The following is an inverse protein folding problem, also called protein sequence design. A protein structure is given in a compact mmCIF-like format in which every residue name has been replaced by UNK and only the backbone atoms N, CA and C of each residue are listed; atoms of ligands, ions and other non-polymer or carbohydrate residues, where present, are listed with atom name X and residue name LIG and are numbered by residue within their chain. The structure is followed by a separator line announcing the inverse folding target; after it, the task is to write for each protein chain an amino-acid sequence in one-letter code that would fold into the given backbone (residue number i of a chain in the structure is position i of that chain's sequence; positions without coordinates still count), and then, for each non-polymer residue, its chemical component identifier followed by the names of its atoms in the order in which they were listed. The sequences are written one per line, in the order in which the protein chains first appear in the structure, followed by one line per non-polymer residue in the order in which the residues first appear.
data_IF_192582646548
#
_entry.id   IF_192582646548
#
_cell.length_a   1.000
_cell.length_b   1.000
_cell.length_c   1.000
_cell.angle_alpha   90.00
_cell.angle_beta   90.00
_cell.angle_gamma   90.00
#
_symmetry.space_group_name_H-M   'P 1'
#
loop_
_entity.id
_entity.type
_entity.pdbx_description
1 polymer ?
#
# COMPACT_ATOMS: atom_id res chain seq x y z
N UNK A 1 1.81 42.26 -7.28
CA UNK A 1 0.62 41.25 -6.95
C UNK A 1 1.35 39.75 -7.37
N UNK A 2 1.99 39.49 -6.35
CA UNK A 2 2.88 38.13 -6.12
C UNK A 2 1.53 37.48 -6.31
N UNK A 3 0.67 36.34 -7.22
CA UNK A 3 -0.07 35.35 -6.63
C UNK A 3 1.20 34.46 -6.55
N UNK A 4 1.10 33.80 -4.95
CA UNK A 4 1.77 33.29 -4.82
C UNK A 4 1.37 32.15 -4.31
N UNK A 5 2.13 30.74 -4.35
CA UNK A 5 1.92 29.38 -4.83
C UNK A 5 1.09 28.53 -4.04
N UNK A 6 -0.35 28.69 -3.81
CA UNK A 6 -1.38 28.27 -2.92
C UNK A 6 -1.26 27.20 -3.57
N UNK A 7 -1.91 26.76 -4.22
CA UNK A 7 -2.35 25.47 -4.85
C UNK A 7 -2.12 23.75 -4.89
N UNK A 8 -0.41 24.24 -5.12
CA UNK A 8 0.63 22.25 -5.06
C UNK A 8 0.58 22.08 -3.98
N UNK A 9 0.62 22.60 -2.75
CA UNK A 9 1.13 21.71 -1.32
C UNK A 9 -0.24 21.13 -0.97
N UNK A 10 -1.49 21.13 -1.27
CA UNK A 10 -2.46 20.57 -0.82
C UNK A 10 -2.61 18.95 -1.63
N UNK A 11 -2.31 18.85 -2.66
CA UNK A 11 -1.84 17.50 -4.02
C UNK A 11 -0.61 17.11 -3.29
N UNK A 12 0.49 17.72 -2.96
CA UNK A 12 1.49 17.03 -2.02
C UNK A 12 1.30 16.43 -1.25
N UNK A 13 0.76 16.50 -0.16
CA UNK A 13 0.16 15.99 1.13
C UNK A 13 -0.55 14.69 0.60
N UNK A 14 -1.67 14.67 -0.12
CA UNK A 14 -2.27 13.94 -0.59
C UNK A 14 -1.45 12.30 -1.37
N UNK A 15 -0.64 13.40 -2.20
CA UNK A 15 0.28 12.25 -2.79
C UNK A 15 1.31 11.48 -1.73
N UNK A 16 1.62 12.03 -0.69
CA UNK A 16 2.06 11.33 0.50
C UNK A 16 1.51 9.96 1.18
N UNK A 17 0.66 10.79 1.12
CA UNK A 17 -0.56 9.77 2.49
C UNK A 17 -0.74 8.80 1.43
N UNK A 18 -1.21 9.02 -0.40
CA UNK A 18 -1.42 7.53 -0.89
C UNK A 18 -0.47 6.66 -1.22
N UNK A 19 1.06 7.32 -1.39
CA UNK A 19 2.02 6.60 -0.91
C UNK A 19 2.37 5.66 -0.07
N UNK A 20 2.14 6.45 0.88
CA UNK A 20 2.07 5.27 2.62
C UNK A 20 1.05 4.85 3.07
N UNK A 21 -0.11 4.91 2.46
CA UNK A 21 -1.28 3.56 2.38
C UNK A 21 -1.04 2.78 0.95
N UNK A 22 -0.54 2.87 0.11
CA UNK A 22 -0.05 1.79 -0.60
C UNK A 22 1.43 0.96 -0.32
N UNK A 23 2.09 1.56 0.43
CA UNK A 23 3.17 1.24 0.98
C UNK A 23 2.77 0.17 2.19
N UNK A 24 1.84 0.35 3.10
CA UNK A 24 1.31 -0.28 4.06
C UNK A 24 0.72 -1.43 3.72
N UNK A 25 -0.01 -1.33 2.83
CA UNK A 25 -1.12 -2.43 1.81
C UNK A 25 0.08 -3.32 1.40
N UNK A 26 1.10 -3.02 0.64
CA UNK A 26 2.03 -3.87 0.13
C UNK A 26 3.01 -4.40 1.15
N UNK A 27 3.39 -3.87 2.49
CA UNK A 27 3.92 -4.29 3.07
C UNK A 27 2.82 -5.63 3.97
N UNK A 28 1.79 -5.45 4.00
CA UNK A 28 0.63 -6.43 4.21
C UNK A 28 0.57 -7.54 3.57
N UNK A 29 0.48 -7.03 2.42
CA UNK A 29 0.51 -8.38 1.13
C UNK A 29 1.52 -9.04 1.18
N UNK A 30 2.70 -8.53 1.17
CA UNK A 30 4.26 -9.88 1.83
C UNK A 30 3.85 -10.07 2.82
N UNK A 31 3.99 -9.41 3.95
CA UNK A 31 4.06 -10.50 5.26
C UNK A 31 2.76 -11.50 5.61
N UNK A 32 1.24 -11.68 4.66
CA UNK A 32 -0.02 -12.29 4.36
C UNK A 32 -0.14 -12.71 2.90
N UNK A 33 0.89 -13.43 2.27
CA UNK A 33 0.21 -13.35 0.98
C UNK A 33 -1.05 -14.23 0.39
N UNK A 34 -1.75 -13.79 -0.25
CA UNK A 34 -3.55 -14.53 -0.43
C UNK A 34 -3.36 -15.36 -1.85
N UNK A 35 -2.37 -15.90 -2.07
CA UNK A 35 -1.89 -17.30 -2.79
C UNK A 35 -2.69 -16.68 -4.20
N UNK A 36 -2.81 -15.81 -4.99
CA UNK A 36 -2.92 -15.44 -5.78
C UNK A 36 -1.71 -15.31 -6.94
N UNK A 37 -2.32 -15.73 -8.01
CA UNK A 37 -0.95 -15.14 -9.32
C UNK A 37 -0.13 -14.54 -9.13
N UNK A 38 -0.73 -13.38 -8.69
CA UNK A 38 0.03 -11.88 -8.49
C UNK A 38 0.97 -11.72 -7.07
N UNK A 39 0.09 -12.83 -5.90
CA UNK A 39 0.75 -13.09 -4.76
C UNK A 39 0.69 -14.16 -4.28
N UNK A 40 1.85 -14.94 -4.70
CA UNK A 40 1.73 -16.16 -4.39
C UNK A 40 1.91 -16.69 -2.54
N UNK A 41 1.00 -17.38 -2.11
CA UNK A 41 1.66 -17.89 -1.14
C UNK A 41 2.97 -19.27 -1.58
N UNK A 42 3.57 -19.65 -0.47
CA UNK A 42 4.97 -20.54 -0.53
C UNK A 42 4.30 -21.88 -0.79
N UNK A 43 3.62 -22.11 0.25
CA UNK A 43 2.54 -23.42 0.33
C UNK A 43 1.16 -23.32 0.92
N UNK A 44 0.44 -24.43 0.68
CA UNK A 44 -0.76 -24.28 0.95
C UNK A 44 -1.51 -23.88 2.21
N UNK A 45 -0.08 -24.78 3.10
CA UNK A 45 -0.76 -24.70 4.14
C UNK A 45 -0.13 -23.58 4.81
N UNK A 46 0.10 -22.96 4.14
CA UNK A 46 0.58 -21.05 4.55
C UNK A 46 -0.63 -20.04 4.70
N UNK A 47 -0.99 -20.53 3.90
CA UNK A 47 -2.56 -19.93 3.87
C UNK A 47 -3.19 -20.46 4.79
N UNK A 48 -3.51 -21.42 4.96
CA UNK A 48 -4.20 -21.79 6.36
C UNK A 48 -4.27 -21.37 7.19
N UNK A 49 -2.76 -21.01 7.90
CA UNK A 49 -2.15 -21.17 8.97
C UNK A 49 -2.14 -19.55 9.25
N UNK A 50 -2.32 -18.66 8.36
CA UNK A 50 -2.75 -17.03 8.11
C UNK A 50 -3.87 -16.58 8.26
N UNK A 51 -4.74 -17.37 8.18
CA UNK A 51 -6.33 -16.85 8.34
C UNK A 51 -6.96 -17.04 10.24
N UNK A 52 -5.86 -17.37 11.13
CA UNK A 52 -5.92 -17.42 12.41
C UNK A 52 -5.23 -16.09 13.12
#
# INVERSE_FOLDING_TARGET
MYEDADFPMLDQGTEIFKTLHYLSTLIHSIKNPLGTQENPARMCRDLFECEH
#
